data_IF_787807207841
#
_entry.id   IF_787807207841
#
_cell.length_a   1.000
_cell.length_b   1.000
_cell.length_c   1.000
_cell.angle_alpha   90.00
_cell.angle_beta   90.00
_cell.angle_gamma   90.00
#
_symmetry.space_group_name_H-M   'P 1'
#
loop_
_entity.id
_entity.type
_entity.pdbx_description
1 polymer ?
#
# COMPACT_ATOMS: atom_id res chain seq x y z
N UNK A 1 7.30 12.22 1.20
CA UNK A 1 8.65 12.17 1.13
C UNK A 1 9.12 11.03 1.56
N UNK A 2 9.48 10.31 0.78
CA UNK A 2 10.14 9.00 0.88
C UNK A 2 11.05 8.25 1.55
N UNK A 3 11.40 7.54 2.53
CA UNK A 3 12.38 7.21 3.70
C UNK A 3 13.35 7.49 2.96
N UNK A 4 13.76 6.90 1.70
CA UNK A 4 15.08 6.81 0.99
C UNK A 4 16.08 8.15 0.78
N UNK A 5 14.57 9.16 -0.04
CA UNK A 5 14.86 10.42 0.01
C UNK A 5 15.56 11.12 1.64
N UNK A 6 14.74 11.00 2.96
CA UNK A 6 15.29 11.67 4.13
C UNK A 6 16.81 10.93 4.40
N UNK A 7 16.94 9.98 3.87
CA UNK A 7 18.33 9.34 4.68
C UNK A 7 19.75 9.92 3.41
N UNK A 8 19.09 9.98 2.39
CA UNK A 8 20.27 10.83 1.32
C UNK A 8 20.03 12.17 1.57
N UNK A 9 19.07 13.06 1.90
CA UNK A 9 19.07 14.42 2.50
C UNK A 9 19.63 14.82 4.13
N UNK A 10 19.54 13.37 4.80
CA UNK A 10 19.83 13.91 6.22
C UNK A 10 20.76 12.59 6.98
N UNK A 11 21.72 11.97 6.15
CA UNK A 11 21.79 10.77 6.62
C UNK A 11 22.40 10.36 7.78
N UNK A 12 22.23 11.33 8.59
CA UNK A 12 22.69 11.34 10.38
C UNK A 12 21.44 11.77 10.93
N UNK A 13 20.72 10.63 11.52
CA UNK A 13 19.14 10.77 12.19
C UNK A 13 19.57 10.60 13.33
N UNK A 14 18.81 11.77 14.62
CA UNK A 14 19.00 12.19 15.55
C UNK A 14 17.72 11.34 16.27
N UNK A 15 18.04 10.39 17.23
CA UNK A 15 16.92 9.22 18.11
C UNK A 15 15.84 9.00 17.07
N UNK A 16 15.99 8.21 15.45
CA UNK A 16 15.09 7.51 14.78
C UNK A 16 14.12 7.13 15.31
N UNK A 17 14.09 6.31 16.75
CA UNK A 17 12.81 5.84 17.09
C UNK A 17 12.30 7.02 17.48
N UNK A 18 12.27 8.18 17.88
CA UNK A 18 11.20 9.04 18.36
C UNK A 18 10.86 9.95 17.42
N UNK A 19 12.09 10.77 16.65
CA UNK A 19 11.71 11.64 15.76
C UNK A 19 11.83 10.86 14.43
N UNK A 20 12.02 9.95 13.23
CA UNK A 20 12.09 9.47 12.71
C UNK A 20 11.23 7.92 12.31
N UNK A 21 10.34 7.89 13.22
CA UNK A 21 9.59 6.80 13.37
C UNK A 21 9.19 5.90 11.85
N UNK A 22 9.46 7.07 10.64
CA UNK A 22 8.95 6.50 9.22
C UNK A 22 10.15 5.51 8.69
N UNK A 23 11.59 6.60 8.93
CA UNK A 23 12.60 5.54 8.66
C UNK A 23 12.99 4.79 9.63
N UNK A 24 12.99 4.76 11.40
CA UNK A 24 13.18 3.77 12.01
C UNK A 24 12.38 2.16 12.22
N UNK A 25 10.98 2.86 11.42
CA UNK A 25 9.97 1.07 11.29
C UNK A 25 10.88 0.06 9.92
N UNK A 26 11.58 1.28 9.05
CA UNK A 26 11.90 0.20 7.93
C UNK A 26 13.15 -0.56 8.10
N UNK A 27 14.33 0.16 9.09
CA UNK A 27 15.44 -0.12 9.23
C UNK A 27 16.01 -1.38 10.50
N UNK A 28 14.59 -0.87 11.71
CA UNK A 28 14.03 -1.60 12.81
C UNK A 28 13.60 -3.41 12.20
N UNK A 29 12.51 -3.04 11.38
CA UNK A 29 11.81 -4.40 10.93
C UNK A 29 13.12 -5.28 10.26
N UNK A 30 14.30 -4.60 8.95
CA UNK A 30 15.20 -5.39 8.10
C UNK A 30 16.58 -5.68 9.45
N UNK A 31 16.44 -5.58 10.43
CA UNK A 31 17.86 -5.91 10.90
C UNK A 31 18.64 -7.22 10.96
N UNK A 32 19.55 -7.63 10.61
CA UNK A 32 20.12 -8.52 10.44
C UNK A 32 19.91 -9.75 10.35
N UNK A 33 18.75 -9.72 10.03
CA UNK A 33 18.27 -11.20 8.86
C UNK A 33 17.60 -11.61 7.97
N UNK A 34 17.92 -12.18 6.72
CA UNK A 34 17.69 -12.13 5.64
C UNK A 34 16.62 -11.90 4.96
N UNK A 35 16.20 -11.40 4.18
CA UNK A 35 15.17 -10.38 3.47
C UNK A 35 14.37 -11.59 2.34
N UNK A 36 13.82 -12.95 2.92
CA UNK A 36 13.38 -14.33 1.70
C UNK A 36 12.66 -13.33 1.08
N UNK A 37 11.96 -12.33 0.72
CA UNK A 37 11.52 -11.65 -0.21
C UNK A 37 10.32 -10.81 -0.23
N UNK A 38 9.82 -10.88 -1.54
CA UNK A 38 10.35 -9.56 -2.26
C UNK A 38 9.71 -8.71 -1.28
N UNK A 39 10.40 -7.41 -1.96
CA UNK A 39 9.60 -6.51 -1.97
C UNK A 39 8.58 -6.34 -3.46
N UNK A 40 9.28 -6.25 -3.90
CA UNK A 40 9.14 -6.40 -5.75
C UNK A 40 8.92 -7.80 -6.30
N UNK A 41 7.85 -8.34 -7.08
CA UNK A 41 8.03 -9.84 -7.63
C UNK A 41 6.98 -9.75 -8.88
N UNK A 42 7.51 -10.04 -9.71
CA UNK A 42 6.60 -10.16 -11.18
C UNK A 42 6.29 -11.28 -11.21
N UNK A 43 5.23 -11.76 -11.65
CA UNK A 43 4.71 -13.46 -11.87
C UNK A 43 3.68 -12.44 -13.66
N UNK A 44 4.18 -13.82 -14.18
CA UNK A 44 3.47 -13.99 -15.61
C UNK A 44 2.89 -15.38 -16.06
N UNK A 45 1.74 -15.40 -15.98
CA UNK A 45 1.05 -16.73 -17.07
C UNK A 45 0.40 -15.79 -18.43
N UNK A 46 -0.18 -17.19 -18.96
CA UNK A 46 -0.59 -16.72 -20.62
C UNK A 46 -1.60 -15.76 -20.35
N UNK A 47 -2.43 -15.72 -19.54
CA UNK A 47 -3.34 -14.94 -19.02
C UNK A 47 -3.44 -13.80 -18.26
N UNK A 48 -2.58 -13.65 -17.19
CA UNK A 48 -2.40 -13.09 -16.04
C UNK A 48 -1.13 -12.15 -16.24
N UNK A 49 -0.68 -10.77 -15.66
CA UNK A 49 0.52 -10.61 -14.93
C UNK A 49 0.44 -10.13 -13.44
N UNK A 50 1.12 -10.56 -12.67
CA UNK A 50 0.86 -10.49 -11.51
C UNK A 50 2.21 -9.51 -10.60
N UNK A 51 1.88 -8.33 -10.53
CA UNK A 51 3.17 -7.69 -9.44
C UNK A 51 2.83 -7.37 -8.13
N UNK A 52 3.53 -7.62 -7.10
CA UNK A 52 3.82 -7.45 -5.70
C UNK A 52 4.96 -6.69 -5.36
N UNK A 53 4.71 -5.95 -4.11
CA UNK A 53 5.53 -5.10 -4.37
C UNK A 53 5.54 -5.31 -2.04
N UNK A 54 6.41 -4.22 -1.76
CA UNK A 54 6.65 -4.58 -0.36
C UNK A 54 6.07 -3.19 -0.19
N UNK A 55 5.68 -3.20 1.03
CA UNK A 55 4.85 -1.19 1.62
C UNK A 55 5.91 -0.37 0.84
N UNK A 56 5.43 1.02 0.15
CA UNK A 56 5.83 2.08 -0.10
C UNK A 56 6.42 1.70 -1.63
N UNK A 57 5.91 0.85 -2.21
CA UNK A 57 5.94 0.48 -3.73
C UNK A 57 4.62 0.43 -4.21
N UNK A 58 3.80 0.57 -3.63
CA UNK A 58 2.46 0.61 -4.11
C UNK A 58 2.00 1.90 -5.38
N UNK A 59 2.86 2.94 -5.16
CA UNK A 59 2.42 4.01 -5.82
C UNK A 59 2.82 3.63 -7.66
N UNK A 60 4.03 3.15 -7.73
CA UNK A 60 5.21 2.60 -8.76
C UNK A 60 4.10 1.42 -9.01
N UNK A 61 3.65 0.20 -8.44
CA UNK A 61 2.68 -0.92 -9.02
C UNK A 61 1.71 -0.42 -10.06
N UNK A 62 1.20 0.56 -9.15
CA UNK A 62 -0.33 1.61 -9.49
C UNK A 62 0.12 1.80 -10.84
N UNK A 63 1.27 2.95 -11.07
CA UNK A 63 1.53 3.34 -12.26
C UNK A 63 1.64 2.71 -13.61
N UNK A 64 2.43 1.84 -13.01
CA UNK A 64 2.73 0.66 -13.85
C UNK A 64 1.35 0.04 -14.49
N UNK A 65 -0.02 0.01 -13.36
CA UNK A 65 -1.04 -0.97 -13.91
C UNK A 65 -1.49 0.24 -14.69
N UNK A 66 -2.29 1.25 -14.60
CA UNK A 66 -2.25 2.24 -14.91
C UNK A 66 -2.03 2.66 -15.97
N UNK A 67 -0.50 2.79 -16.70
CA UNK A 67 -0.20 3.10 -17.96
C UNK A 67 -0.28 1.66 -18.65
N UNK A 68 -0.40 0.68 -18.53
CA UNK A 68 -1.28 -0.37 -19.28
C UNK A 68 -2.63 -0.53 -19.89
N UNK A 69 -3.66 0.48 -18.94
CA UNK A 69 -4.78 0.56 -19.62
C UNK A 69 -4.82 1.35 -20.66
N UNK A 70 -4.97 1.02 -22.04
CA UNK A 70 -5.10 1.71 -23.54
C UNK A 70 -6.57 2.51 -23.37
N UNK A 71 -7.32 2.42 -23.01
CA UNK A 71 -8.54 3.32 -22.85
C UNK A 71 -8.79 4.21 -21.27
N UNK A 72 -8.76 5.33 -21.34
CA UNK A 72 -8.81 5.85 -20.15
C UNK A 72 -10.13 6.41 -19.53
N UNK A 73 -11.46 5.34 -20.21
CA UNK A 73 -12.27 6.07 -19.56
C UNK A 73 -13.02 4.65 -19.58
N UNK A 74 -12.75 3.38 -19.88
CA UNK A 74 -12.81 2.19 -19.43
C UNK A 74 -12.62 1.98 -17.82
N UNK A 75 -14.02 1.54 -17.29
CA UNK A 75 -14.11 1.53 -16.01
C UNK A 75 -13.67 0.05 -15.89
N UNK A 76 -12.44 -0.32 -14.72
CA UNK A 76 -12.07 -1.56 -14.29
C UNK A 76 -12.76 -1.96 -12.71
N UNK A 77 -12.60 -3.00 -12.37
CA UNK A 77 -13.02 -3.44 -11.24
C UNK A 77 -11.77 -3.56 -10.42
N UNK A 78 -11.51 -2.88 -9.13
CA UNK A 78 -10.97 -3.19 -7.92
C UNK A 78 -11.47 -3.83 -6.97
N UNK A 79 -10.89 -4.90 -6.82
CA UNK A 79 -10.95 -5.63 -5.50
C UNK A 79 -9.44 -5.77 -4.49
N UNK A 80 -9.81 -5.65 -3.32
CA UNK A 80 -8.86 -5.57 -2.45
C UNK A 80 -9.41 -5.82 -0.68
N UNK A 81 -8.34 -6.27 -0.11
CA UNK A 81 -8.75 -6.45 1.31
C UNK A 81 -8.27 -5.62 2.47
N UNK A 82 -8.66 -4.75 2.93
CA UNK A 82 -7.86 -3.86 3.92
C UNK A 82 -7.98 -4.77 5.27
N UNK A 83 -6.98 -4.36 6.03
CA UNK A 83 -6.60 -5.21 7.34
C UNK A 83 -5.90 -4.16 8.06
N UNK A 84 -6.48 -3.57 9.20
CA UNK A 84 -6.10 -2.64 10.26
C UNK A 84 -5.91 -3.39 11.58
N UNK A 85 -4.76 -2.35 12.52
CA UNK A 85 -5.44 -2.93 13.88
C UNK A 85 -5.94 -2.10 14.55
N UNK A 86 -6.12 -0.99 13.98
CA UNK A 86 -7.16 0.01 14.60
C UNK A 86 -8.92 0.77 13.61
N UNK A 87 -9.49 0.84 14.22
CA UNK A 87 -10.71 1.19 13.97
C UNK A 87 -10.39 2.76 13.04
N UNK A 88 -10.70 2.20 11.23
CA UNK A 88 -10.28 3.83 10.77
C UNK A 88 -11.63 4.23 9.70
N UNK A 89 -13.07 3.94 10.26
CA UNK A 89 -14.19 4.58 9.72
C UNK A 89 -14.15 5.85 9.33
N UNK A 90 -13.60 6.56 10.33
CA UNK A 90 -13.93 8.32 9.99
C UNK A 90 -13.34 8.93 9.41
N UNK A 91 -11.63 8.03 9.14
CA UNK A 91 -10.40 8.27 8.02
C UNK A 91 -11.24 7.83 6.30
N UNK A 92 -11.57 6.68 6.58
CA UNK A 92 -12.35 6.49 5.33
C UNK A 92 -13.49 7.36 4.77
N UNK A 93 -13.91 7.29 5.37
CA UNK A 93 -15.42 8.36 5.01
C UNK A 93 -15.11 9.14 4.49
N UNK A 94 -14.32 10.11 5.34
CA UNK A 94 -13.40 11.68 4.88
C UNK A 94 -13.05 11.59 3.81
N UNK A 95 -12.27 10.48 3.34
CA UNK A 95 -11.93 10.07 2.13
C UNK A 95 -12.59 9.91 0.72
N UNK A 96 -13.90 9.68 0.98
CA UNK A 96 -14.94 9.71 0.26
C UNK A 96 -15.48 8.17 0.05
N UNK A 97 -14.61 6.99 0.82
CA UNK A 97 -15.27 5.68 0.50
C UNK A 97 -15.95 5.22 1.38
N UNK A 98 -17.18 4.22 1.21
CA UNK A 98 -17.96 3.50 1.54
C UNK A 98 -17.13 2.06 2.29
N UNK A 99 -16.41 1.64 2.39
CA UNK A 99 -15.50 0.65 3.10
C UNK A 99 -16.13 0.18 4.11
N UNK A 100 -17.11 -0.89 4.38
CA UNK A 100 -17.46 -1.55 5.48
C UNK A 100 -16.58 -1.84 6.43
N UNK A 101 -16.09 -1.66 7.79
CA UNK A 101 -14.43 -2.15 8.49
C UNK A 101 -15.62 -2.91 9.53
N UNK A 102 -15.29 -4.13 9.26
CA UNK A 102 -15.24 -5.64 10.61
C UNK A 102 -14.48 -5.72 11.57
N UNK A 103 -14.81 -5.56 12.40
CA UNK A 103 -14.26 -5.92 13.94
C UNK A 103 -13.94 -7.54 13.69
N UNK A 104 -12.90 -7.91 13.79
CA UNK A 104 -12.51 -9.69 13.89
C UNK A 104 -13.00 -10.34 15.58
N UNK A 105 -13.56 -11.17 14.93
CA UNK A 105 -13.78 -11.65 16.23
C UNK A 105 -13.02 -12.86 17.19
N UNK A 106 -11.37 -12.66 16.37
CA UNK A 106 -10.15 -13.56 16.93
C UNK A 106 -9.76 -13.22 17.77
N UNK A 107 -8.61 -14.01 18.05
CA UNK A 107 -7.33 -13.90 19.35
C UNK A 107 -6.56 -12.29 19.34
N UNK A 108 -6.56 -12.55 17.95
CA UNK A 108 -6.00 -10.92 17.06
C UNK A 108 -7.02 -9.95 16.90
N UNK A 109 -7.36 -8.45 17.69
CA UNK A 109 -8.27 -8.14 17.63
C UNK A 109 -7.85 -7.19 16.30
N UNK A 110 -8.54 -7.23 15.06
CA UNK A 110 -8.38 -5.95 13.91
C UNK A 110 -9.10 -5.91 13.18
N UNK A 111 -9.62 -5.15 12.41
CA UNK A 111 -10.45 -4.49 11.71
C UNK A 111 -10.61 -4.98 10.17
N UNK A 112 -11.48 -5.59 9.11
CA UNK A 112 -11.53 -6.16 7.86
C UNK A 112 -12.19 -4.74 6.91
N UNK A 113 -11.58 -4.64 5.93
CA UNK A 113 -13.09 -4.64 5.24
C UNK A 113 -12.77 -5.22 3.36
N UNK A 114 -13.83 -5.94 2.91
CA UNK A 114 -13.40 -6.22 1.45
C UNK A 114 -13.84 -4.97 0.70
N UNK A 115 -13.11 -5.10 -0.03
CA UNK A 115 -13.31 -3.51 -0.84
C UNK A 115 -13.60 -4.41 -2.63
N UNK A 116 -14.79 -3.72 -3.04
CA UNK A 116 -15.20 -4.46 -4.48
C UNK A 116 -15.69 -2.75 -4.95
N UNK A 117 -15.33 -2.25 -5.75
CA UNK A 117 -15.53 -0.75 -6.58
C UNK A 117 -14.62 -0.66 -7.96
N UNK A 118 -15.46 0.12 -8.97
CA UNK A 118 -15.58 0.62 -10.24
C UNK A 118 -14.58 1.46 -10.35
N UNK A 119 -13.41 2.02 -11.07
CA UNK A 119 -12.83 2.98 -11.11
C UNK A 119 -12.53 3.44 -12.47
N UNK A 120 -11.81 4.54 -13.13
CA UNK A 120 -11.35 4.77 -14.26
C UNK A 120 -10.22 4.85 -14.16
N UNK A 121 -9.06 5.18 -15.28
CA UNK A 121 -7.66 6.02 -15.26
C UNK A 121 -7.70 6.95 -14.70
N UNK A 122 -8.45 7.69 -15.09
CA UNK A 122 -8.92 9.46 -15.11
C UNK A 122 -9.10 9.69 -13.90
N UNK A 123 -9.53 8.77 -13.21
CA UNK A 123 -10.57 8.89 -11.61
C UNK A 123 -8.89 8.90 -10.95
N UNK A 124 -8.57 7.63 -11.45
CA UNK A 124 -7.59 6.87 -10.24
C UNK A 124 -5.90 7.81 -10.43
N UNK A 125 -5.79 8.85 -11.49
CA UNK A 125 -4.67 9.65 -11.60
C UNK A 125 -4.59 11.18 -10.83
N UNK A 126 -6.33 11.28 -10.84
CA UNK A 126 -6.30 12.57 -10.43
C UNK A 126 -6.37 12.84 -9.17
N UNK A 127 -5.81 11.70 -8.09
CA UNK A 127 -5.54 11.37 -6.72
C UNK A 127 -4.04 12.23 -5.99
#
# INVERSE_FOLDING_TARGET
>A
MHFLKKIIEQPILEDPAKNHKSVHRHFYRYSRGDFIGPALKITQTKAKITLKGSHEYEDLILELVARGISDPEENFEIQGRLITSSDLKELITNLGFNWVLKRSTGKTKNYKAEILDYINKTKLLVS
#
